data_IF_719585231008
#
_entry.id   IF_719585231008
#
_cell.length_a   1.000
_cell.length_b   1.000
_cell.length_c   1.000
_cell.angle_alpha   90.00
_cell.angle_beta   90.00
_cell.angle_gamma   90.00
#
_symmetry.space_group_name_H-M   'P 1'
#
loop_
_entity.id
_entity.type
_entity.pdbx_description
1 polymer ?
#
# COMPACT_ATOMS: atom_id res chain seq x y z
N UNK A 1 28.70 -3.28 10.34
CA UNK A 1 27.49 -3.89 9.80
C UNK A 1 26.59 -2.82 9.87
N UNK A 2 25.68 -2.75 8.63
CA UNK A 2 25.10 -1.81 8.31
C UNK A 2 23.52 -2.33 8.40
N UNK A 3 23.02 -1.77 9.98
CA UNK A 3 21.35 -1.92 10.25
C UNK A 3 20.73 -1.05 9.22
N UNK A 4 20.77 -1.21 7.93
CA UNK A 4 19.16 -0.13 7.30
C UNK A 4 18.25 -0.62 7.88
N UNK A 5 17.85 0.77 8.94
CA UNK A 5 16.86 0.66 9.55
C UNK A 5 15.50 0.71 8.40
N UNK A 6 14.94 -0.34 8.38
CA UNK A 6 13.45 0.01 7.33
C UNK A 6 12.72 0.42 8.45
N UNK A 7 12.45 1.20 8.92
CA UNK A 7 11.41 2.05 9.52
C UNK A 7 9.89 1.62 8.74
N UNK A 8 9.81 0.62 9.81
CA UNK A 8 8.17 0.09 9.39
C UNK A 8 7.33 1.40 8.92
N UNK A 9 6.52 2.03 8.13
CA UNK A 9 5.84 2.82 7.74
C UNK A 9 4.77 1.90 8.34
N UNK A 10 4.47 2.41 9.71
CA UNK A 10 2.68 1.86 9.61
C UNK A 10 1.89 2.41 8.97
N UNK A 11 1.71 2.62 7.99
CA UNK A 11 0.39 2.82 7.17
C UNK A 11 -0.83 3.07 8.42
N UNK A 12 -1.01 4.30 8.54
CA UNK A 12 -2.31 4.54 9.51
C UNK A 12 -3.23 3.69 8.68
N UNK A 13 -4.55 3.09 9.55
CA UNK A 13 -5.36 2.73 9.52
C UNK A 13 -6.53 3.87 9.17
N UNK A 14 -6.16 4.52 8.25
CA UNK A 14 -6.98 5.82 7.18
C UNK A 14 -7.67 5.13 6.27
N UNK A 15 -8.88 5.61 6.02
CA UNK A 15 -10.09 5.61 5.07
C UNK A 15 -9.62 5.15 3.46
N UNK A 16 -8.10 5.68 3.47
CA UNK A 16 -8.00 5.80 2.26
C UNK A 16 -7.04 4.40 2.07
N UNK A 17 -6.43 3.49 3.01
CA UNK A 17 -6.11 2.24 2.99
C UNK A 17 -7.04 1.33 2.87
N UNK A 18 -8.06 1.63 3.95
CA UNK A 18 -8.84 0.85 4.14
C UNK A 18 -9.91 0.89 2.50
N UNK A 19 -10.47 1.80 1.80
CA UNK A 19 -11.01 1.87 0.72
C UNK A 19 -10.01 0.56 -0.64
N UNK A 20 -8.67 1.22 -0.76
CA UNK A 20 -7.82 0.69 -1.14
C UNK A 20 -7.59 -0.97 -1.00
N UNK A 21 -7.40 -1.10 0.12
CA UNK A 21 -6.62 -2.59 0.63
C UNK A 21 -8.35 -3.21 0.44
N UNK A 22 -9.63 -2.93 0.32
CA UNK A 22 -11.09 -3.70 -0.20
C UNK A 22 -11.29 -3.91 -1.32
N UNK A 23 -10.41 -2.95 -2.23
CA UNK A 23 -10.77 -3.13 -3.84
C UNK A 23 -9.33 -4.33 -4.51
N UNK A 24 -8.05 -4.10 -3.50
CA UNK A 24 -7.00 -4.98 -4.16
C UNK A 24 -7.33 -6.50 -3.90
N UNK A 25 -8.01 -6.32 -2.19
CA UNK A 25 -8.41 -7.67 -1.92
C UNK A 25 -9.36 -8.38 -2.67
N UNK A 26 -10.03 -7.83 -3.77
CA UNK A 26 -11.20 -8.35 -4.34
C UNK A 26 -10.23 -9.17 -5.76
N UNK A 27 -8.80 -8.74 -5.79
CA UNK A 27 -8.71 -9.16 -6.98
C UNK A 27 -7.72 -10.06 -6.74
N UNK A 28 -7.40 -10.55 -5.04
CA UNK A 28 -6.23 -11.34 -4.64
C UNK A 28 -4.95 -10.50 -4.66
N UNK A 29 -4.77 -9.10 -4.91
CA UNK A 29 -3.44 -8.22 -4.41
C UNK A 29 -3.67 -7.92 -2.76
N UNK A 30 -2.82 -8.50 -2.39
CA UNK A 30 -2.20 -7.81 -0.96
C UNK A 30 -1.53 -6.81 -0.98
N UNK A 31 -1.79 -5.94 0.11
CA UNK A 31 -0.55 -4.63 0.04
C UNK A 31 0.22 -5.31 1.18
N UNK A 32 1.56 -4.60 0.76
CA UNK A 32 2.98 -5.18 0.97
C UNK A 32 3.01 -6.45 1.30
N UNK A 33 1.95 -7.37 0.48
CA UNK A 33 2.16 -8.52 0.48
C UNK A 33 3.65 -9.02 -0.20
N UNK A 34 4.11 -10.89 -0.57
CA UNK A 34 5.20 -11.74 -0.97
C UNK A 34 4.25 -12.22 -2.25
N UNK A 35 3.38 -12.00 -3.01
CA UNK A 35 3.23 -12.78 -3.89
C UNK A 35 3.57 -11.98 -5.29
N UNK A 36 4.13 -12.52 -6.21
CA UNK A 36 4.86 -11.75 -7.56
C UNK A 36 3.43 -10.27 -7.53
N UNK A 37 2.17 -10.50 -7.99
CA UNK A 37 1.63 -9.81 -7.74
C UNK A 37 1.20 -8.58 -7.21
N UNK A 38 1.88 -8.95 -5.24
CA UNK A 38 1.80 -8.13 -4.58
C UNK A 38 2.23 -6.47 -5.29
N UNK A 39 1.46 -5.78 -4.18
CA UNK A 39 2.77 -4.05 -4.36
C UNK A 39 3.03 -3.97 -3.03
N UNK A 40 4.15 -3.12 -2.98
CA UNK A 40 4.95 -2.56 -1.74
C UNK A 40 4.75 -1.53 -1.71
N UNK A 41 3.83 -0.60 -1.19
CA UNK A 41 3.68 0.60 -0.36
C UNK A 41 4.65 1.50 0.25
N UNK A 42 5.19 2.36 -0.49
CA UNK A 42 7.05 2.95 0.54
C UNK A 42 6.30 4.08 0.49
N UNK A 43 5.53 5.21 0.15
CA UNK A 43 4.92 6.10 0.65
C UNK A 43 3.59 6.04 1.25
N UNK A 44 2.62 6.25 2.28
CA UNK A 44 1.46 6.09 2.66
C UNK A 44 0.66 7.33 1.77
N UNK A 45 0.68 8.16 1.31
CA UNK A 45 0.09 9.20 0.38
C UNK A 45 -0.43 8.63 -0.82
N UNK A 46 0.32 7.38 -1.15
CA UNK A 46 0.16 6.56 -2.74
C UNK A 46 -1.48 6.42 -2.38
N UNK A 47 -2.05 5.88 -1.59
CA UNK A 47 -3.56 5.65 -1.47
C UNK A 47 -4.27 6.89 -1.73
N UNK A 48 -4.23 7.78 -1.39
CA UNK A 48 -5.09 8.95 -1.66
C UNK A 48 -4.87 9.33 -2.89
N UNK A 49 -3.77 9.61 -3.29
CA UNK A 49 -3.82 10.27 -5.07
C UNK A 49 -4.15 8.77 -5.98
N UNK A 50 -4.05 7.44 -5.37
CA UNK A 50 -4.32 6.57 -6.48
C UNK A 50 -6.31 7.03 -6.32
N UNK A 51 -7.24 6.81 -5.11
CA UNK A 51 -7.94 6.92 -5.10
C UNK A 51 -9.04 8.45 -6.00
N UNK A 52 -7.90 9.43 -5.79
CA UNK A 52 -8.12 10.48 -6.45
C UNK A 52 -8.20 11.42 -8.03
N UNK A 53 -6.84 10.20 -8.10
CA UNK A 53 -6.50 10.45 -9.45
C UNK A 53 -6.47 9.58 -10.81
N UNK A 54 -7.01 8.32 -10.23
CA UNK A 54 -6.87 7.25 -10.88
C UNK A 54 -5.56 7.16 -11.88
N UNK A 55 -5.54 6.52 -13.31
CA UNK A 55 -4.93 6.61 -14.24
C UNK A 55 -4.73 8.18 -14.34
N UNK A 56 -3.39 8.43 -15.11
CA UNK A 56 -2.96 9.75 -15.57
C UNK A 56 -2.75 9.59 -17.02
#
# INVERSE_FOLDING_TARGET
MSSSCIEEVSVPDDNWYRIANELLSRADITINGSAPSDIRVKNPDFFKRFLQDGSL
#
